data_IF_542392912823
#
_entry.id   IF_542392912823
#
_cell.length_a   1.000
_cell.length_b   1.000
_cell.length_c   1.000
_cell.angle_alpha   90.00
_cell.angle_beta   90.00
_cell.angle_gamma   90.00
#
_symmetry.space_group_name_H-M   'P 1'
#
loop_
_entity.id
_entity.type
_entity.pdbx_description
1 polymer ?
#
# COMPACT_ATOMS: atom_id res chain seq x y z
N UNK A 1 31.54 -63.38 65.85
CA UNK A 1 32.25 -62.35 66.19
C UNK A 1 32.75 -61.75 64.60
N UNK A 2 31.94 -60.43 64.03
CA UNK A 2 31.99 -60.24 62.91
C UNK A 2 32.02 -58.82 62.63
N UNK A 3 33.61 -58.18 63.22
CA UNK A 3 33.11 -56.67 62.97
C UNK A 3 32.81 -56.24 61.31
N UNK A 4 31.62 -55.68 61.23
CA UNK A 4 31.59 -54.54 60.29
C UNK A 4 32.04 -52.97 60.29
N UNK A 5 32.81 -52.87 59.09
CA UNK A 5 33.69 -51.38 59.40
C UNK A 5 33.08 -50.71 57.88
N UNK A 6 32.15 -49.83 58.48
CA UNK A 6 31.04 -48.79 57.59
C UNK A 6 32.27 -47.69 57.13
N UNK A 7 32.17 -47.78 55.60
CA UNK A 7 33.24 -46.46 55.83
C UNK A 7 32.59 -45.11 54.89
N UNK A 8 32.55 -43.97 55.10
CA UNK A 8 31.17 -42.55 54.77
C UNK A 8 31.68 -42.30 53.32
N UNK A 9 30.89 -42.31 52.60
CA UNK A 9 30.70 -41.84 51.31
C UNK A 9 30.21 -40.37 51.43
N UNK A 10 31.27 -39.95 51.35
CA UNK A 10 31.32 -38.27 50.64
C UNK A 10 30.51 -38.06 49.25
N UNK A 11 29.53 -37.58 48.86
CA UNK A 11 29.08 -37.07 47.75
C UNK A 11 30.09 -35.75 47.74
N UNK A 12 30.49 -35.46 47.33
CA UNK A 12 30.97 -33.95 46.22
C UNK A 12 29.76 -33.67 45.35
N UNK A 13 29.45 -32.74 45.77
CA UNK A 13 28.36 -31.99 44.78
C UNK A 13 29.17 -31.06 44.29
N UNK A 14 29.39 -31.36 42.65
CA UNK A 14 29.48 -30.35 42.02
C UNK A 14 28.55 -29.27 41.34
N UNK A 15 28.81 -27.85 41.48
CA UNK A 15 27.58 -27.18 41.14
C UNK A 15 28.42 -26.67 39.93
N UNK A 16 28.20 -26.76 38.25
CA UNK A 16 29.15 -26.23 37.56
C UNK A 16 27.38 -24.68 37.67
N UNK A 17 28.07 -23.68 38.07
CA UNK A 17 27.29 -22.44 37.45
C UNK A 17 27.35 -22.22 36.40
N UNK A 18 26.83 -22.51 34.65
CA UNK A 18 26.53 -22.35 33.69
C UNK A 18 26.29 -21.08 33.80
N UNK A 19 27.03 -19.78 33.82
CA UNK A 19 27.22 -18.13 33.19
C UNK A 19 26.48 -18.08 32.24
N UNK A 20 25.37 -18.11 31.84
CA UNK A 20 24.76 -17.64 30.55
C UNK A 20 25.29 -15.98 30.31
N UNK A 21 25.60 -16.08 30.11
CA UNK A 21 26.13 -14.34 29.87
C UNK A 21 25.07 -13.84 28.13
N UNK A 22 23.80 -13.78 28.58
CA UNK A 22 23.43 -12.90 27.51
C UNK A 22 24.12 -11.74 27.20
N UNK A 23 24.80 -11.59 25.60
CA UNK A 23 24.97 -10.38 25.55
C UNK A 23 24.11 -9.78 24.56
N UNK A 24 23.49 -8.55 25.27
CA UNK A 24 22.67 -7.81 25.08
C UNK A 24 23.00 -7.19 23.86
N UNK A 25 23.10 -7.83 22.87
CA UNK A 25 22.99 -6.43 21.47
C UNK A 25 23.14 -4.87 22.17
N UNK A 26 23.91 -3.97 22.06
CA UNK A 26 23.75 -2.87 22.13
C UNK A 26 22.48 -2.42 20.76
N UNK A 27 21.47 -1.81 21.33
CA UNK A 27 20.56 -1.30 20.20
C UNK A 27 21.55 -0.41 19.70
N UNK A 28 21.88 -0.37 18.51
CA UNK A 28 22.79 0.46 17.79
C UNK A 28 21.87 2.03 17.81
N UNK A 29 22.54 3.03 18.36
CA UNK A 29 21.77 4.25 18.72
C UNK A 29 21.87 4.62 16.79
N UNK A 30 20.25 5.50 16.89
CA UNK A 30 19.70 5.92 15.98
C UNK A 30 20.69 7.21 15.63
N UNK A 31 20.82 7.20 13.93
CA UNK A 31 21.42 8.66 13.73
C UNK A 31 21.04 9.91 14.60
N UNK A 32 21.49 10.92 14.62
CA UNK A 32 20.53 12.09 14.97
C UNK A 32 19.93 12.81 13.91
N UNK A 33 18.52 12.87 14.40
CA UNK A 33 17.94 13.61 13.63
C UNK A 33 18.65 14.89 12.40
N UNK A 34 18.08 14.77 11.41
CA UNK A 34 18.67 16.14 10.49
C UNK A 34 17.20 17.09 10.31
N UNK A 35 17.91 18.51 10.94
CA UNK A 35 17.15 19.08 10.97
C UNK A 35 16.47 19.54 9.33
N UNK A 36 17.63 19.37 8.42
CA UNK A 36 17.37 20.13 6.73
C UNK A 36 16.42 19.18 6.56
N UNK A 37 16.46 17.64 6.86
CA UNK A 37 15.70 16.24 6.33
C UNK A 37 16.69 15.93 5.18
N UNK A 38 16.46 14.78 5.21
CA UNK A 38 16.99 13.84 3.88
C UNK A 38 15.68 13.59 3.36
N UNK A 39 16.03 13.39 1.87
CA UNK A 39 15.26 12.50 1.22
C UNK A 39 14.90 10.74 0.86
N UNK A 40 13.85 10.42 1.74
CA UNK A 40 13.89 8.63 1.59
C UNK A 40 12.82 8.15 0.88
N UNK A 41 12.90 7.27 -0.06
CA UNK A 41 12.40 6.72 -1.11
C UNK A 41 11.88 5.59 -1.10
N UNK A 42 10.58 5.53 -1.01
CA UNK A 42 9.70 4.64 -0.73
C UNK A 42 8.53 4.00 -2.02
N UNK A 43 7.90 2.50 -1.49
CA UNK A 43 6.90 2.75 -1.85
C UNK A 43 6.11 2.20 -0.72
N UNK A 44 4.35 2.94 -1.06
CA UNK A 44 3.05 2.98 -0.17
C UNK A 44 2.00 2.09 -0.77
N UNK A 45 2.34 1.29 -1.70
CA UNK A 45 1.40 1.12 -2.45
C UNK A 45 1.96 -0.40 -2.96
N UNK A 46 1.78 -1.70 -2.53
CA UNK A 46 2.24 -3.06 -3.18
C UNK A 46 1.42 -4.02 -2.77
N UNK A 47 1.51 -4.94 -3.81
CA UNK A 47 0.57 -6.46 -3.02
C UNK A 47 1.25 -7.33 -3.33
N UNK A 48 0.79 -8.16 -2.57
CA UNK A 48 1.46 -10.17 -2.10
C UNK A 48 0.33 -10.89 -2.80
N UNK A 49 0.88 -12.70 -2.70
CA UNK A 49 -0.40 -13.29 -2.57
C UNK A 49 -1.41 -13.35 -1.39
N UNK A 50 -1.32 -11.88 -0.71
CA UNK A 50 -2.81 -11.79 0.73
C UNK A 50 -3.60 -11.30 -0.32
N UNK A 51 -3.36 -10.58 -1.53
CA UNK A 51 -4.41 -10.04 -2.48
C UNK A 51 -5.13 -11.19 -3.06
N UNK A 52 -6.35 -11.29 -3.32
CA UNK A 52 -7.09 -12.21 -3.79
C UNK A 52 -7.07 -12.35 -5.13
N UNK A 53 -6.42 -11.05 -5.95
CA UNK A 53 -6.18 -10.73 -7.17
C UNK A 53 -4.67 -10.94 -7.50
N UNK A 54 -4.06 -10.71 -6.71
CA UNK A 54 -2.23 -11.25 -7.34
C UNK A 54 -1.93 -12.89 -7.03
N UNK A 55 -3.13 -13.13 -5.84
CA UNK A 55 -2.62 -14.91 -5.67
C UNK A 55 -3.08 -15.34 -7.29
N UNK A 56 -4.50 -14.85 -7.41
CA UNK A 56 -5.18 -15.50 -8.49
C UNK A 56 -4.74 -15.04 -9.76
N UNK A 57 -3.95 -13.88 -10.19
CA UNK A 57 -2.64 -13.82 -11.23
C UNK A 57 -1.62 -15.14 -10.91
N UNK A 58 -1.32 -15.46 -10.00
CA UNK A 58 -0.15 -16.61 -9.07
C UNK A 58 0.81 -16.09 -8.97
N UNK A 59 0.95 -15.30 -8.23
CA UNK A 59 1.69 -14.19 -6.76
C UNK A 59 1.81 -15.44 -6.13
N UNK A 60 3.03 -16.11 -5.37
CA UNK A 60 3.16 -16.55 -4.31
C UNK A 60 4.35 -15.81 -3.17
N UNK A 61 4.54 -14.91 -3.42
CA UNK A 61 5.14 -13.67 -2.69
C UNK A 61 4.32 -13.46 -1.40
N UNK A 62 5.00 -13.36 -0.49
CA UNK A 62 4.13 -13.30 0.88
C UNK A 62 4.85 -11.42 1.18
N UNK A 63 4.12 -10.96 2.51
CA UNK A 63 4.68 -9.60 3.14
C UNK A 63 6.02 -9.94 3.26
N UNK A 64 6.48 -10.60 3.85
CA UNK A 64 7.69 -10.93 4.21
C UNK A 64 8.80 -10.64 3.33
N UNK A 65 8.55 -11.66 2.03
CA UNK A 65 9.47 -11.71 0.68
C UNK A 65 9.34 -10.40 0.34
N UNK A 66 8.15 -9.22 0.48
CA UNK A 66 8.27 -7.82 -0.39
C UNK A 66 9.16 -7.14 0.47
N UNK A 67 9.36 -7.23 1.50
CA UNK A 67 9.89 -6.32 2.87
C UNK A 67 11.89 -6.75 2.75
N UNK A 68 11.85 -8.35 2.33
CA UNK A 68 13.63 -8.35 2.19
C UNK A 68 13.81 -8.04 0.86
N UNK A 69 12.59 -8.07 -0.45
CA UNK A 69 13.22 -7.39 -1.64
C UNK A 69 13.63 -6.35 -1.72
N UNK A 70 12.43 -5.04 -1.07
CA UNK A 70 12.57 -3.97 -0.67
C UNK A 70 14.14 -3.29 -0.35
N UNK A 71 14.50 -4.47 0.95
CA UNK A 71 16.27 -4.13 1.53
C UNK A 71 17.03 -4.49 0.39
N UNK A 72 16.77 -5.18 -0.57
CA UNK A 72 17.90 -5.33 -1.03
C UNK A 72 18.49 -6.64 -1.10
N UNK A 73 17.75 -7.98 -0.24
CA UNK A 73 17.59 -9.25 -0.22
C UNK A 73 17.27 -9.67 -1.25
N UNK A 74 17.89 -10.80 -2.10
CA UNK A 74 17.08 -11.90 -3.19
C UNK A 74 16.19 -13.21 -2.65
N UNK A 75 14.80 -12.50 -3.50
CA UNK A 75 13.69 -13.55 -3.23
C UNK A 75 13.30 -14.12 -4.30
N UNK A 76 12.40 -15.17 -4.51
CA UNK A 76 12.22 -16.01 -5.59
C UNK A 76 10.56 -15.68 -5.73
N UNK A 77 10.21 -15.26 -7.12
CA UNK A 77 9.65 -14.53 -7.75
C UNK A 77 9.43 -15.54 -9.26
N UNK A 78 8.34 -16.17 -8.96
CA UNK A 78 8.16 -17.14 -10.65
C UNK A 78 9.18 -18.25 -10.80
N UNK A 79 9.64 -18.62 -9.67
CA UNK A 79 10.91 -19.57 -9.90
C UNK A 79 12.06 -18.79 -10.35
N UNK A 80 12.17 -17.86 -10.14
CA UNK A 80 13.59 -16.67 -10.98
C UNK A 80 13.96 -15.94 -9.69
N UNK A 81 15.21 -15.90 -9.31
CA UNK A 81 16.04 -14.72 -8.37
C UNK A 81 15.99 -13.70 -8.50
N UNK A 82 15.29 -12.81 -7.73
CA UNK A 82 14.91 -11.42 -7.81
C UNK A 82 15.57 -10.72 -6.81
N UNK A 83 16.21 -9.45 -7.36
CA UNK A 83 16.48 -8.58 -6.30
C UNK A 83 16.81 -7.05 -6.43
N UNK A 84 16.37 -6.25 -5.81
CA UNK A 84 16.48 -4.42 -6.07
C UNK A 84 18.05 -4.16 -6.30
N UNK A 85 18.89 -3.50 -6.73
CA UNK A 85 20.04 -3.28 -6.96
C UNK A 85 20.28 -1.77 -6.15
N UNK A 86 19.04 -1.20 -5.42
CA UNK A 86 19.00 0.15 -4.87
C UNK A 86 17.64 -0.31 -3.83
N UNK A 87 18.50 -0.83 -2.59
CA UNK A 87 17.37 -0.97 -1.25
C UNK A 87 16.27 0.16 -0.93
N UNK A 88 15.10 0.55 -0.85
CA UNK A 88 14.23 1.12 0.07
C UNK A 88 14.62 1.74 0.98
N UNK A 89 14.31 3.04 1.57
CA UNK A 89 14.24 3.59 2.43
C UNK A 89 13.16 3.01 3.35
N UNK A 90 12.00 3.04 2.78
CA UNK A 90 10.57 2.11 3.63
C UNK A 90 9.63 1.80 2.57
N UNK A 91 8.92 1.25 3.23
CA UNK A 91 7.88 -0.05 2.52
C UNK A 91 6.72 -0.13 2.99
N UNK A 92 5.36 -0.06 2.70
CA UNK A 92 4.37 -0.73 2.96
C UNK A 92 3.83 -1.70 2.13
N UNK A 93 3.32 -2.75 2.07
CA UNK A 93 2.49 -3.97 1.92
C UNK A 93 0.74 -3.47 2.33
N UNK A 94 0.45 -3.39 0.65
CA UNK A 94 -1.12 -2.71 0.83
C UNK A 94 -1.51 -3.94 0.31
N UNK A 95 -2.22 -5.11 0.88
CA UNK A 95 -3.18 -6.16 0.23
C UNK A 95 -3.90 -5.98 0.35
N UNK A 96 -5.58 -6.09 -0.29
CA UNK A 96 -6.61 -5.80 -0.51
C UNK A 96 -7.47 -6.31 0.96
N UNK A 97 -7.48 -5.86 1.94
CA UNK A 97 -8.47 -6.04 2.81
C UNK A 97 -9.86 -6.94 2.53
N UNK A 98 -10.33 -6.62 1.46
CA UNK A 98 -11.47 -7.50 0.54
C UNK A 98 -10.68 -8.92 0.88
N UNK A 99 -11.81 -9.92 1.51
CA UNK A 99 -11.41 -11.89 1.65
C UNK A 99 -9.41 -11.57 1.51
N UNK A 100 -8.52 -10.11 2.50
CA UNK A 100 -7.37 -11.08 3.02
C UNK A 100 -6.88 -12.38 2.49
N UNK A 101 -6.12 -12.88 2.59
CA UNK A 101 -5.42 -14.20 2.39
C UNK A 101 -6.26 -15.00 2.14
N UNK A 102 -7.41 -14.85 2.18
CA UNK A 102 -8.53 -16.18 1.72
C UNK A 102 -7.89 -17.21 0.52
N UNK A 103 -7.35 -16.51 -0.67
CA UNK A 103 -6.85 -17.27 -1.84
C UNK A 103 -6.08 -18.29 -1.46
N UNK A 104 -4.81 -18.15 -0.30
CA UNK A 104 -3.95 -18.79 0.10
C UNK A 104 -4.16 -19.98 1.00
N UNK A 105 -5.12 -19.54 1.85
CA UNK A 105 -5.87 -20.29 2.79
C UNK A 105 -6.46 -21.64 2.22
N UNK A 106 -7.54 -21.18 1.04
CA UNK A 106 -8.17 -21.90 0.20
C UNK A 106 -7.89 -22.87 -0.60
N UNK A 107 -6.14 -22.68 -1.13
CA UNK A 107 -5.31 -23.63 -1.54
C UNK A 107 -4.53 -24.38 -0.46
N UNK A 108 -4.20 -24.17 0.92
CA UNK A 108 -4.03 -25.01 1.91
C UNK A 108 -4.48 -26.02 2.04
N UNK A 109 -3.56 -27.23 1.57
CA UNK A 109 -4.52 -28.67 1.94
C UNK A 109 -4.61 -28.98 3.44
N UNK A 110 -3.95 -28.21 4.26
CA UNK A 110 -3.85 -28.27 5.98
C UNK A 110 -4.46 -27.09 6.46
N UNK A 111 -5.12 -26.30 5.45
CA UNK A 111 -5.53 -24.85 6.13
C UNK A 111 -6.83 -24.96 7.05
N UNK A 112 -7.70 -23.98 7.12
CA UNK A 112 -9.14 -24.05 7.98
C UNK A 112 -9.93 -24.06 6.93
N UNK A 113 -9.59 -24.32 5.74
CA UNK A 113 -10.87 -24.70 4.71
C UNK A 113 -11.05 -26.00 3.88
N UNK A 114 -9.85 -26.98 4.52
CA UNK A 114 -9.40 -28.55 4.31
C UNK A 114 -10.75 -29.27 4.22
N UNK A 115 -11.61 -29.17 5.07
CA UNK A 115 -12.95 -29.95 5.22
C UNK A 115 -14.05 -29.28 4.59
N UNK A 116 -14.26 -27.89 3.53
CA UNK A 116 -15.04 -27.61 3.03
C UNK A 116 -15.33 -27.90 1.73
N UNK A 117 -16.89 -28.07 1.03
CA UNK A 117 -17.07 -29.13 0.21
C UNK A 117 -16.32 -27.83 -1.25
N UNK A 118 -15.21 -27.69 -0.91
CA UNK A 118 -14.45 -26.54 -1.86
C UNK A 118 -13.59 -26.25 -1.80
N UNK A 119 -12.66 -27.45 -1.73
CA UNK A 119 -11.14 -27.12 -1.91
C UNK A 119 -10.46 -27.25 -3.07
N UNK A 120 -10.66 -28.00 -4.04
CA UNK A 120 -9.48 -27.59 -4.74
C UNK A 120 -10.74 -27.13 -6.51
N UNK A 121 -11.85 -26.57 -6.60
CA UNK A 121 -12.43 -25.86 -7.15
C UNK A 121 -12.52 -24.42 -7.11
N UNK A 122 -12.11 -24.21 -5.54
CA UNK A 122 -12.47 -22.58 -4.80
C UNK A 122 -11.85 -22.18 -5.31
N UNK A 123 -10.11 -22.45 -5.35
CA UNK A 123 -8.84 -21.63 -5.72
C UNK A 123 -9.95 -21.03 -7.07
N UNK A 124 -10.11 -21.89 -8.28
CA UNK A 124 -10.91 -21.43 -9.04
C UNK A 124 -12.40 -21.02 -9.13
N UNK A 125 -13.00 -21.45 -8.28
CA UNK A 125 -14.52 -21.20 -8.00
C UNK A 125 -14.63 -19.43 -7.23
N UNK A 126 -13.96 -19.41 -6.23
CA UNK A 126 -13.68 -18.41 -5.24
C UNK A 126 -13.40 -17.58 -6.18
N UNK A 127 -11.89 -17.84 -7.06
CA UNK A 127 -11.60 -16.59 -8.15
C UNK A 127 -12.88 -16.13 -9.16
N UNK A 128 -13.72 -17.32 -9.60
CA UNK A 128 -14.29 -16.83 -10.45
C UNK A 128 -15.54 -16.41 -9.72
N UNK A 129 -15.99 -16.52 -8.66
CA UNK A 129 -16.76 -15.81 -7.56
C UNK A 129 -16.43 -14.91 -7.26
N UNK A 130 -15.24 -14.50 -6.59
CA UNK A 130 -14.30 -13.57 -6.28
C UNK A 130 -14.44 -12.60 -7.28
N UNK A 131 -14.10 -13.01 -8.60
CA UNK A 131 -13.66 -12.38 -10.12
C UNK A 131 -15.36 -11.83 -10.63
N UNK A 132 -16.25 -12.56 -10.64
CA UNK A 132 -17.85 -13.21 -11.05
C UNK A 132 -18.83 -11.87 -10.18
N UNK A 133 -17.88 -11.97 -8.82
CA UNK A 133 -18.23 -10.64 -7.71
C UNK A 133 -17.70 -9.27 -8.31
N UNK A 134 -16.38 -8.86 -8.48
CA UNK A 134 -15.62 -7.99 -9.22
C UNK A 134 -15.99 -7.97 -11.04
N UNK A 135 -16.91 -9.08 -11.51
CA UNK A 135 -17.32 -8.55 -12.78
C UNK A 135 -18.04 -7.28 -12.63
N UNK A 136 -18.44 -6.61 -14.05
CA UNK A 136 -19.41 -5.31 -13.96
C UNK A 136 -20.59 -5.56 -12.96
N UNK A 137 -20.64 -6.70 -13.27
CA UNK A 137 -22.66 -6.96 -13.03
C UNK A 137 -22.52 -7.46 -11.49
N UNK A 138 -21.35 -8.14 -10.84
CA UNK A 138 -20.95 -8.48 -9.47
C UNK A 138 -21.06 -6.99 -8.47
N UNK A 139 -19.86 -6.10 -9.33
CA UNK A 139 -19.67 -4.98 -8.38
C UNK A 139 -20.90 -3.99 -8.34
N UNK A 140 -21.76 -4.24 -9.60
CA UNK A 140 -23.34 -3.32 -9.65
C UNK A 140 -24.02 -3.66 -8.54
N UNK A 141 -23.37 -4.40 -7.32
CA UNK A 141 -24.71 -4.54 -6.18
C UNK A 141 -23.37 -5.11 -5.43
N UNK A 142 -24.05 -4.40 -4.01
CA UNK A 142 -23.31 -4.56 -3.06
C UNK A 142 -22.93 -6.10 -2.46
N UNK A 143 -21.81 -6.31 -3.03
CA UNK A 143 -21.64 -7.84 -2.81
C UNK A 143 -21.46 -8.30 -1.29
N UNK A 144 -22.47 -9.60 -1.22
CA UNK A 144 -23.02 -9.92 0.26
C UNK A 144 -20.99 -10.51 0.89
N UNK A 145 -20.83 -10.58 1.70
CA UNK A 145 -19.66 -11.37 1.96
C UNK A 145 -20.07 -12.48 2.18
N UNK A 146 -18.95 -13.44 1.73
CA UNK A 146 -19.21 -14.92 1.67
C UNK A 146 -19.08 -14.97 3.09
N UNK A 147 -19.97 -15.85 4.04
CA UNK A 147 -20.03 -15.70 5.50
C UNK A 147 -18.60 -16.42 6.00
N UNK A 148 -18.69 -17.59 5.22
CA UNK A 148 -17.59 -18.76 5.63
C UNK A 148 -16.00 -17.81 5.61
N UNK A 149 -15.87 -16.78 4.61
CA UNK A 149 -14.72 -16.33 4.71
C UNK A 149 -14.35 -14.88 5.26
N UNK A 150 -15.70 -14.34 5.99
CA UNK A 150 -15.43 -13.09 6.36
C UNK A 150 -15.97 -13.00 8.28
N UNK A 151 -15.47 -14.44 8.33
CA UNK A 151 -15.24 -14.29 9.92
C UNK A 151 -14.21 -13.44 10.71
N UNK A 152 -14.59 -12.94 11.48
CA UNK A 152 -13.97 -12.19 12.75
C UNK A 152 -12.81 -13.24 13.13
N UNK A 153 -12.74 -14.46 13.21
CA UNK A 153 -11.39 -15.30 13.38
C UNK A 153 -10.42 -14.99 12.02
N UNK A 154 -11.16 -15.16 10.70
CA UNK A 154 -10.38 -15.19 9.61
C UNK A 154 -9.73 -14.11 8.69
N UNK A 155 -10.40 -12.89 9.78
CA UNK A 155 -10.24 -11.18 9.54
C UNK A 155 -8.92 -11.06 10.28
N UNK A 156 -9.06 -11.38 11.71
CA UNK A 156 -7.98 -11.12 12.56
C UNK A 156 -6.64 -11.93 12.14
N UNK A 157 -7.02 -12.99 11.95
CA UNK A 157 -5.57 -14.19 11.80
C UNK A 157 -4.90 -13.62 9.99
N UNK A 158 -5.50 -13.38 9.28
CA UNK A 158 -5.01 -13.10 8.08
C UNK A 158 -4.30 -11.53 8.05
N UNK A 159 -4.95 -10.34 8.94
CA UNK A 159 -4.70 -9.32 9.46
C UNK A 159 -3.27 -9.19 10.24
N UNK A 160 -2.98 -10.51 11.27
CA UNK A 160 -1.83 -10.34 12.05
C UNK A 160 -0.67 -11.08 11.27
N UNK A 161 -0.84 -11.22 10.32
CA UNK A 161 0.02 -11.63 9.47
C UNK A 161 0.91 -10.49 8.29
N UNK A 162 0.21 -9.50 8.14
CA UNK A 162 0.27 -8.45 7.48
C UNK A 162 1.13 -7.75 9.10
N UNK A 163 0.33 -7.27 10.40
CA UNK A 163 1.11 -6.64 11.46
C UNK A 163 2.35 -7.42 11.52
N UNK A 164 2.40 -8.51 11.63
CA UNK A 164 3.92 -9.54 12.07
C UNK A 164 5.01 -9.03 10.82
N UNK A 165 4.49 -9.26 9.86
CA UNK A 165 5.60 -9.00 8.67
C UNK A 165 6.05 -7.45 9.08
N UNK A 166 5.41 -6.16 8.65
CA UNK A 166 5.80 -5.28 9.02
C UNK A 166 6.54 -5.09 10.03
N UNK A 167 6.40 -5.43 11.19
CA UNK A 167 6.80 -5.53 12.84
C UNK A 167 8.39 -6.10 12.69
N UNK A 168 8.63 -6.98 12.25
CA UNK A 168 9.56 -8.19 12.13
C UNK A 168 10.96 -7.32 10.92
N UNK A 169 10.09 -6.59 10.26
CA UNK A 169 11.42 -5.92 9.19
C UNK A 169 11.29 -4.34 9.85
N UNK A 170 10.89 -3.85 10.17
CA UNK A 170 11.58 -2.40 11.11
C UNK A 170 12.38 -2.34 11.47
N UNK A 171 13.52 -1.50 10.62
CA UNK A 171 14.92 -1.26 11.41
C UNK A 171 14.99 -0.06 12.02
N UNK A 172 14.75 0.81 12.43
CA UNK A 172 14.62 2.06 12.65
C UNK A 172 15.87 3.04 12.58
N UNK A 173 16.24 3.99 11.74
CA UNK A 173 17.32 4.66 11.31
C UNK A 173 18.03 3.77 9.97
N UNK A 174 17.59 2.60 9.49
CA UNK A 174 17.44 1.73 8.36
C UNK A 174 16.93 2.05 7.23
N UNK A 175 15.74 1.04 7.49
CA UNK A 175 14.45 0.55 6.68
C UNK A 175 13.23 0.63 7.56
N UNK A 176 12.34 1.67 7.23
CA UNK A 176 10.93 1.67 7.93
C UNK A 176 10.09 0.93 7.11
N UNK A 177 9.65 0.43 8.15
CA UNK A 177 7.90 -0.47 7.23
C UNK A 177 6.79 0.18 7.95
N UNK A 178 5.59 -0.50 7.25
CA UNK A 178 4.42 0.25 7.47
C UNK A 178 3.29 -0.43 7.53
N UNK A 179 2.18 -0.96 8.93
CA UNK A 179 1.44 -1.78 8.76
C UNK A 179 0.54 -0.81 7.78
N UNK A 180 -0.39 -1.81 7.23
CA UNK A 180 -1.08 -1.37 5.83
C UNK A 180 -2.15 -2.13 5.33
N UNK A 181 -2.99 -1.83 4.35
CA UNK A 181 -3.72 -2.44 3.94
C UNK A 181 -4.35 -1.63 2.81
N UNK A 182 -5.15 -1.81 1.55
CA UNK A 182 -6.06 -1.67 0.08
C UNK A 182 -7.39 -1.28 1.47
N UNK A 183 -8.10 -0.46 1.11
CA UNK A 183 -9.39 -0.41 1.15
C UNK A 183 -10.03 -0.24 -0.21
N UNK A 184 -11.21 -0.94 -0.95
CA UNK A 184 -10.76 -1.21 -2.14
C UNK A 184 -12.28 -1.30 -2.91
N UNK A 185 -13.06 -0.21 -2.54
CA UNK A 185 -14.47 0.11 -2.60
C UNK A 185 -14.14 0.59 -4.70
N UNK A 186 -15.53 -0.24 -4.81
CA UNK A 186 -15.47 -0.23 -6.68
C UNK A 186 -17.33 -0.15 -7.19
N UNK A 187 -17.83 1.27 -6.73
CA UNK A 187 -19.21 1.58 -6.61
C UNK A 187 -19.25 1.71 -8.29
N UNK A 188 -20.66 1.02 -8.83
CA UNK A 188 -20.39 0.71 -10.39
C UNK A 188 -19.38 0.76 -11.13
N UNK A 189 -18.02 -0.35 -10.50
CA UNK A 189 -17.25 -0.45 -11.16
C UNK A 189 -16.28 0.60 -11.26
N UNK A 190 -16.34 1.57 -10.56
CA UNK A 190 -15.37 2.96 -10.59
C UNK A 190 -14.43 2.74 -9.48
N UNK A 191 -13.26 3.00 -9.70
CA UNK A 191 -12.33 2.93 -8.71
C UNK A 191 -12.50 4.34 -7.56
N UNK A 192 -12.53 3.40 -6.18
CA UNK A 192 -12.38 4.69 -4.91
C UNK A 192 -11.36 4.10 -4.16
N UNK A 193 -10.26 3.37 -4.34
CA UNK A 193 -9.42 2.65 -3.79
C UNK A 193 -8.57 3.82 -2.56
N UNK A 194 -8.45 2.99 -1.74
CA UNK A 194 -7.09 3.90 -0.58
C UNK A 194 -6.62 3.33 0.00
N UNK A 195 -5.21 3.32 -0.15
CA UNK A 195 -3.81 2.55 0.92
C UNK A 195 -4.31 3.46 2.21
N UNK A 196 -4.70 2.72 3.33
CA UNK A 196 -4.65 2.65 4.97
C UNK A 196 -3.12 2.43 5.18
N UNK A 197 -2.68 3.35 6.04
CA UNK A 197 -1.63 3.41 6.30
C UNK A 197 -1.59 3.74 7.94
N UNK A 198 -0.70 2.50 8.89
CA UNK A 198 -0.63 3.05 10.53
C UNK A 198 0.14 3.68 10.32
N UNK A 199 0.56 4.51 11.44
CA UNK A 199 1.86 4.95 12.51
C UNK A 199 2.68 3.97 13.11
N UNK A 200 1.65 3.30 13.87
CA UNK A 200 2.17 1.97 14.81
C UNK A 200 2.30 3.02 16.18
N UNK A 201 2.78 2.29 17.33
CA UNK A 201 2.70 1.35 17.85
C UNK A 201 1.70 -0.24 17.89
N UNK A 202 0.51 0.83 17.75
CA UNK A 202 -0.89 0.30 17.92
C UNK A 202 -0.97 0.27 16.70
N UNK A 203 -2.37 -0.79 16.80
CA UNK A 203 -3.02 -1.26 15.31
C UNK A 203 -4.01 -1.90 15.93
N UNK A 204 -5.35 -1.89 14.60
CA UNK A 204 -6.43 -2.20 14.80
C UNK A 204 -6.42 -4.15 14.86
N UNK A 205 -7.53 -4.45 15.24
CA UNK A 205 -7.40 -6.19 15.57
C UNK A 205 -8.22 -6.82 14.26
N UNK A 206 -8.54 -5.95 13.34
CA UNK A 206 -8.57 -6.02 11.74
C UNK A 206 -8.53 -5.02 10.88
N UNK A 207 -8.70 -4.76 9.77
CA UNK A 207 -8.75 -3.82 8.74
C UNK A 207 -10.14 -3.82 8.79
N UNK A 208 -10.77 -2.14 7.68
CA UNK A 208 -11.89 -1.84 7.50
C UNK A 208 -12.15 -2.07 5.97
N UNK A 209 -13.05 -3.19 5.23
CA UNK A 209 -12.97 -3.47 4.31
C UNK A 209 -14.09 -2.87 3.46
N UNK A 210 -14.06 -2.61 1.96
CA UNK A 210 -15.02 -2.60 1.23
C UNK A 210 -16.36 -3.26 1.61
N UNK A 211 -16.36 -4.52 2.12
CA UNK A 211 -17.39 -5.33 2.64
C UNK A 211 -18.08 -4.96 3.72
N UNK A 212 -17.34 -4.01 4.60
CA UNK A 212 -17.87 -3.41 5.59
C UNK A 212 -18.85 -1.98 4.76
N UNK A 213 -18.11 -1.37 4.05
CA UNK A 213 -18.94 0.02 3.34
C UNK A 213 -18.14 0.31 2.33
N UNK A 214 -19.15 0.27 1.41
CA UNK A 214 -18.58 1.08 0.19
C UNK A 214 -18.06 2.30 -0.06
N UNK A 215 -18.31 3.16 0.83
CA UNK A 215 -18.41 4.52 0.88
C UNK A 215 -17.12 5.18 1.93
N UNK A 216 -16.37 6.08 1.46
CA UNK A 216 -15.50 6.95 1.71
C UNK A 216 -15.64 7.48 3.02
N UNK A 217 -16.69 8.19 3.11
CA UNK A 217 -17.24 8.50 4.93
C UNK A 217 -17.20 7.81 5.52
N UNK A 218 -17.24 6.30 5.66
CA UNK A 218 -17.35 5.62 6.89
C UNK A 218 -16.18 4.64 6.74
N UNK A 219 -15.23 4.92 6.17
CA UNK A 219 -13.58 4.74 6.04
C UNK A 219 -12.76 5.84 6.97
N UNK A 220 -13.39 6.99 6.79
CA UNK A 220 -13.05 8.24 7.38
C UNK A 220 -13.29 8.05 9.04
N UNK A 221 -15.04 7.98 9.12
CA UNK A 221 -15.13 7.92 10.33
C UNK A 221 -14.31 6.53 11.31
N UNK A 222 -13.97 5.13 11.00
CA UNK A 222 -13.16 4.30 10.76
C UNK A 222 -11.97 4.80 11.19
N UNK A 223 -11.18 5.67 10.40
CA UNK A 223 -9.78 6.49 10.67
C UNK A 223 -10.17 7.04 12.11
N UNK A 224 -11.38 7.95 12.15
CA UNK A 224 -11.45 8.59 13.42
C UNK A 224 -11.55 7.79 14.55
N UNK A 225 -12.47 6.98 14.82
CA UNK A 225 -12.02 6.41 15.92
C UNK A 225 -10.52 5.67 16.40
N UNK A 226 -9.64 5.22 15.09
CA UNK A 226 -9.09 5.09 15.73
C UNK A 226 -8.00 5.75 16.02
N UNK A 227 -7.93 6.95 15.37
CA UNK A 227 -7.04 8.12 16.35
C UNK A 227 -7.89 8.44 17.06
N UNK A 228 -9.04 8.26 17.95
CA UNK A 228 -9.53 8.31 19.37
C UNK A 228 -8.74 7.43 20.36
N UNK A 229 -8.47 6.32 19.78
CA UNK A 229 -7.82 5.41 20.39
C UNK A 229 -6.21 5.35 20.58
N UNK A 230 -5.36 6.11 20.49
CA UNK A 230 -4.46 6.71 19.86
C UNK A 230 -3.67 5.78 18.56
N UNK A 231 -4.11 5.39 17.65
CA UNK A 231 -3.96 4.38 16.68
C UNK A 231 -3.88 5.51 15.30
N UNK A 232 -2.40 6.15 15.75
CA UNK A 232 -2.56 7.14 14.19
C UNK A 232 -2.71 6.52 12.53
N UNK A 233 -3.52 7.06 12.11
CA UNK A 233 -3.81 6.53 10.51
C UNK A 233 -3.99 7.42 9.35
N UNK A 234 -3.09 7.26 8.38
CA UNK A 234 -4.16 8.42 7.30
C UNK A 234 -4.30 7.73 6.15
N UNK A 235 -4.54 7.92 5.13
CA UNK A 235 -5.73 7.66 3.88
C UNK A 235 -4.98 7.89 2.32
N UNK A 236 -4.34 6.99 1.45
CA UNK A 236 -4.24 7.86 0.19
C UNK A 236 -4.93 7.32 -1.25
N UNK A 237 -5.94 8.05 -1.21
CA UNK A 237 -6.63 7.54 -2.42
C UNK A 237 -5.92 7.71 -3.86
N UNK A 238 -6.13 6.39 -4.80
CA UNK A 238 -5.51 6.25 -5.87
C UNK A 238 -6.42 5.38 -7.39
N UNK A 239 -5.53 5.22 -8.25
CA UNK A 239 -6.39 5.16 -9.45
C UNK A 239 -7.60 6.29 -9.56
N UNK A 240 -7.09 6.92 -9.52
CA UNK A 240 -8.20 8.33 -9.57
C UNK A 240 -8.72 8.40 -11.23
N UNK A 241 -7.48 7.86 -12.39
CA UNK A 241 -7.73 7.72 -13.26
C UNK A 241 -9.20 6.76 -14.11
N UNK A 242 -9.00 6.09 -12.71
CA UNK A 242 -10.05 4.63 -13.24
C UNK A 242 -11.59 4.96 -12.35
N UNK A 243 -11.51 6.55 -11.68
CA UNK A 243 -13.02 6.70 -11.26
C UNK A 243 -14.22 7.09 -11.94
N UNK A 244 -14.29 7.75 -12.98
CA UNK A 244 -15.00 7.55 -13.83
C UNK A 244 -15.63 9.10 -13.34
N UNK A 245 -14.97 9.95 -12.43
CA UNK A 245 -15.14 11.20 -11.69
C UNK A 245 -15.34 11.44 -10.43
N UNK A 246 -15.94 9.81 -10.10
CA UNK A 246 -16.39 9.88 -8.58
C UNK A 246 -15.32 10.26 -7.44
N UNK A 247 -13.62 10.45 -7.79
CA UNK A 247 -12.84 10.24 -6.63
C UNK A 247 -12.40 11.29 -5.91
N UNK A 248 -13.25 12.80 -7.21
CA UNK A 248 -13.04 13.91 -7.01
C UNK A 248 -13.86 14.93 -6.92
N UNK A 249 -15.38 14.41 -6.84
CA UNK A 249 -16.85 14.63 -7.52
C UNK A 249 -17.39 16.05 -6.66
N UNK A 250 -18.05 17.04 -6.91
CA UNK A 250 -18.78 18.05 -6.24
C UNK A 250 -19.76 17.23 -4.90
N UNK A 251 -19.65 15.99 -5.13
CA UNK A 251 -20.99 15.48 -4.20
C UNK A 251 -20.53 14.46 -3.65
N UNK A 252 -21.08 14.14 -2.42
CA UNK A 252 -20.53 13.09 -1.25
C UNK A 252 -21.20 11.50 -2.16
N UNK A 253 -20.67 10.59 -1.30
CA UNK A 253 -21.53 9.51 -1.70
C UNK A 253 -23.03 9.01 -1.06
N UNK A 254 -23.52 9.84 -0.68
CA UNK A 254 -25.25 10.51 -0.92
C UNK A 254 -25.69 11.29 -1.94
N UNK A 255 -24.80 11.64 -2.69
CA UNK A 255 -25.55 12.64 -3.92
C UNK A 255 -25.73 14.08 -3.37
N UNK A 256 -25.43 14.52 -1.94
CA UNK A 256 -25.38 16.03 -1.58
C UNK A 256 -24.41 16.73 -2.04
N UNK A 257 -24.13 17.96 -2.24
CA UNK A 257 -23.33 19.16 -2.05
C UNK A 257 -21.73 18.61 -0.90
N UNK A 258 -20.89 19.05 -1.10
CA UNK A 258 -20.07 19.35 -0.43
C UNK A 258 -20.15 20.19 0.32
N UNK A 259 -20.41 19.95 1.86
CA UNK A 259 -20.38 20.88 2.85
C UNK A 259 -18.85 21.27 3.72
N UNK A 260 -19.18 22.23 4.19
CA UNK A 260 -17.90 22.68 5.47
C UNK A 260 -17.05 20.98 6.03
N UNK A 261 -17.97 20.24 6.70
CA UNK A 261 -17.63 19.53 7.04
C UNK A 261 -16.92 18.59 6.45
N UNK A 262 -17.38 18.29 5.50
CA UNK A 262 -16.99 16.90 4.66
C UNK A 262 -15.90 17.29 4.09
N UNK A 263 -16.01 18.30 3.96
CA UNK A 263 -14.57 19.03 2.69
C UNK A 263 -13.20 19.06 4.38
N UNK A 264 -13.58 19.51 5.75
CA UNK A 264 -12.36 19.53 6.68
C UNK A 264 -12.25 17.49 6.80
N UNK A 265 -13.44 16.83 7.25
CA UNK A 265 -13.08 15.52 7.85
C UNK A 265 -11.86 15.00 6.19
N UNK A 266 -12.60 15.24 5.16
CA UNK A 266 -11.70 14.48 3.52
C UNK A 266 -10.06 14.65 3.82
N UNK A 267 -10.05 16.10 4.00
CA UNK A 267 -8.76 16.77 4.52
C UNK A 267 -7.91 15.99 5.53
N UNK A 268 -8.35 15.81 6.26
CA UNK A 268 -7.83 15.48 7.78
C UNK A 268 -7.41 14.29 7.49
N UNK A 269 -8.31 13.06 7.02
CA UNK A 269 -8.25 12.02 6.41
C UNK A 269 -7.51 11.50 5.27
N UNK A 270 -7.71 12.20 4.52
CA UNK A 270 -6.59 12.28 2.67
C UNK A 270 -5.78 13.04 2.71
N UNK A 271 -4.28 13.46 3.28
CA UNK A 271 -3.64 14.43 3.33
C UNK A 271 -2.71 14.33 2.01
N UNK A 272 -2.60 13.26 1.35
CA UNK A 272 -1.83 12.88 0.22
C UNK A 272 -2.75 12.17 -1.12
N UNK A 273 -2.42 12.18 -2.22
CA UNK A 273 -2.70 11.51 -3.32
C UNK A 273 -2.01 10.64 -4.39
N UNK A 274 -1.95 9.55 -4.97
CA UNK A 274 -1.33 9.04 -5.51
C UNK A 274 -1.41 9.63 -6.86
N UNK A 275 -0.63 9.84 -7.61
CA UNK A 275 -0.37 10.05 -9.11
C UNK A 275 -0.06 9.43 -10.30
N UNK A 276 1.13 8.16 -9.96
CA UNK A 276 2.21 7.40 -10.64
C UNK A 276 1.76 5.63 -9.79
N UNK A 277 1.85 4.85 -11.02
CA UNK A 277 1.51 3.33 -10.13
C UNK A 277 1.91 2.44 -11.76
N UNK A 278 1.46 1.06 -11.32
CA UNK A 278 1.62 0.52 -12.53
C UNK A 278 0.88 0.25 -13.53
N UNK A 279 -0.49 0.77 -13.50
CA UNK A 279 -1.69 0.99 -14.03
C UNK A 279 -2.02 2.54 -14.75
N UNK A 280 -0.77 3.23 -14.81
CA UNK A 280 -0.37 4.71 -15.41
C UNK A 280 -0.80 6.20 -14.55
N UNK A 281 -0.47 6.89 -14.92
CA UNK A 281 -0.49 8.02 -14.15
C UNK A 281 -2.08 8.67 -14.01
N UNK A 282 -2.41 9.07 -12.77
CA UNK A 282 -3.77 9.68 -12.46
C UNK A 282 -3.16 11.99 -12.60
N UNK A 283 -1.96 11.63 -13.04
CA UNK A 283 -2.08 13.34 -12.55
C UNK A 283 -2.76 14.19 -13.52
N UNK A 284 -2.81 14.05 -14.67
CA UNK A 284 -3.50 14.63 -15.63
C UNK A 284 -3.56 14.10 -17.24
N UNK A 285 -3.92 14.38 -18.34
CA UNK A 285 -4.17 14.21 -20.06
C UNK A 285 -4.38 14.99 -20.62
N UNK A 286 -3.98 14.95 -21.80
CA UNK A 286 -4.00 15.58 -23.03
C UNK A 286 -5.57 16.83 -22.81
N UNK A 287 -6.45 16.08 -22.75
CA UNK A 287 -7.95 16.60 -22.75
C UNK A 287 -7.86 17.20 -21.40
N UNK A 288 -7.51 17.37 -20.64
CA UNK A 288 -7.72 18.40 -19.35
C UNK A 288 -6.26 19.15 -19.36
N UNK A 289 -5.34 19.31 -20.27
CA UNK A 289 -4.16 20.35 -20.12
C UNK A 289 -3.43 20.20 -21.22
N UNK A 290 -3.98 20.76 -22.25
CA UNK A 290 -3.81 20.68 -23.53
C UNK A 290 -2.73 21.41 -24.04
N UNK A 291 -2.40 22.59 -23.32
CA UNK A 291 -0.88 23.37 -23.44
C UNK A 291 0.21 22.35 -22.66
N UNK A 292 0.17 21.85 -22.18
CA UNK A 292 1.44 20.53 -21.73
C UNK A 292 1.82 19.63 -22.85
N UNK A 293 2.82 19.67 -23.18
CA UNK A 293 3.36 18.46 -24.02
C UNK A 293 3.60 17.31 -23.44
N UNK A 294 3.85 16.93 -22.01
CA UNK A 294 4.09 16.09 -20.98
C UNK A 294 2.64 15.45 -20.64
N UNK A 295 1.15 15.93 -20.99
CA UNK A 295 0.08 15.67 -20.14
C UNK A 295 -0.11 13.94 -20.65
N UNK A 296 0.59 13.76 -21.79
CA UNK A 296 0.38 12.24 -22.37
C UNK A 296 1.57 11.23 -22.02
N UNK A 297 1.90 12.06 -20.96
CA UNK A 297 2.74 10.54 -20.30
C UNK A 297 2.62 9.57 -19.57
N UNK A 298 3.04 8.66 -19.74
CA UNK A 298 2.02 7.27 -18.82
C UNK A 298 0.58 6.64 -18.96
N UNK A 299 0.07 7.52 -19.88
CA UNK A 299 -1.32 7.17 -20.11
C UNK A 299 -1.65 5.72 -20.03
N UNK A 300 -2.36 4.70 -19.32
CA UNK A 300 -2.52 3.92 -19.42
C UNK A 300 -4.03 3.27 -20.08
N UNK A 301 -4.57 3.26 -21.26
CA UNK A 301 -6.01 2.84 -22.10
C UNK A 301 -6.54 2.13 -21.22
N UNK A 302 -6.21 2.22 -19.59
CA UNK A 302 -7.77 1.02 -19.28
C UNK A 302 -8.94 1.49 -18.64
N UNK A 303 -10.09 0.63 -18.95
CA UNK A 303 -11.62 1.26 -19.05
C UNK A 303 -11.84 -0.72 -18.32
N UNK A 304 -12.43 -0.33 -16.78
CA UNK A 304 -12.86 -1.54 -15.85
C UNK A 304 -14.15 -1.53 -16.17
N UNK A 305 -15.03 -1.06 -16.61
CA UNK A 305 -16.20 -1.21 -16.68
C UNK A 305 -16.75 -0.78 -18.34
N UNK A 306 -15.52 -0.81 -19.69
CA UNK A 306 -15.70 0.00 -20.83
C UNK A 306 -16.39 0.65 -21.50
N UNK A 307 -15.91 2.06 -20.31
CA UNK A 307 -16.85 3.70 -20.64
C UNK A 307 -16.19 4.38 -19.38
N UNK A 308 -14.99 4.97 -19.77
CA UNK A 308 -14.58 6.43 -19.53
C UNK A 308 -15.91 7.81 -19.48
N UNK A 309 -16.82 7.99 -18.98
CA UNK A 309 -17.43 9.00 -19.55
C UNK A 309 -17.02 10.67 -18.89
N UNK A 310 -16.74 10.39 -17.67
CA UNK A 310 -15.96 11.79 -16.50
C UNK A 310 -15.03 11.78 -16.70
N UNK A 311 -14.23 12.55 -17.43
CA UNK A 311 -12.64 12.91 -17.20
C UNK A 311 -12.68 13.59 -16.14
N UNK A 312 -13.07 14.53 -15.68
CA UNK A 312 -13.28 15.68 -14.61
C UNK A 312 -13.77 15.01 -13.74
N UNK A 313 -13.19 15.13 -12.38
CA UNK A 313 -12.98 14.56 -11.42
C UNK A 313 -12.48 13.65 -11.23
N UNK A 314 -11.39 12.75 -12.38
CA UNK A 314 -10.94 11.64 -12.62
C UNK A 314 -9.12 12.33 -12.19
N UNK A 315 -8.39 13.21 -12.61
CA UNK A 315 -7.40 13.71 -12.49
C UNK A 315 -7.07 14.96 -11.39
N UNK A 316 -5.82 14.33 -11.09
CA UNK A 316 -5.27 15.08 -9.65
C UNK A 316 -5.04 17.07 -10.22
N UNK A 317 -4.91 17.13 -10.92
CA UNK A 317 -4.77 18.67 -11.22
C UNK A 317 -5.90 19.10 -11.52
N UNK A 318 -7.25 18.66 -11.80
CA UNK A 318 -8.40 18.87 -12.07
C UNK A 318 -9.03 19.27 -10.81
N UNK A 319 -8.39 18.09 -9.96
CA UNK A 319 -8.70 18.13 -8.34
C UNK A 319 -8.63 19.16 -7.76
N UNK A 320 -7.09 19.64 -7.99
CA UNK A 320 -6.98 21.17 -7.34
C UNK A 320 -7.42 21.89 -7.45
N UNK A 321 -7.95 21.92 -9.32
CA UNK A 321 -8.89 23.51 -9.67
C UNK A 321 -10.20 23.21 -8.68
N UNK A 322 -10.96 22.19 -9.06
CA UNK A 322 -12.15 22.09 -7.88
C UNK A 322 -11.92 22.22 -6.50
N UNK A 323 -11.23 22.08 -5.95
CA UNK A 323 -10.75 22.14 -4.18
C UNK A 323 -10.44 23.47 -4.03
N UNK A 324 -9.65 24.53 -4.97
CA UNK A 324 -10.50 25.75 -5.12
C UNK A 324 -11.76 26.07 -5.06
N UNK A 325 -12.24 25.95 -6.44
CA UNK A 325 -13.95 26.58 -6.49
C UNK A 325 -14.65 25.58 -5.32
N UNK A 326 -14.76 24.67 -4.75
CA UNK A 326 -14.82 24.31 -3.65
C UNK A 326 -14.51 25.51 -2.17
N UNK A 327 -13.54 25.29 -1.97
CA UNK A 327 -12.96 26.01 -0.67
C UNK A 327 -13.40 27.76 -1.04
N UNK A 328 -13.78 28.43 -2.17
CA UNK A 328 -14.75 29.35 -2.56
C UNK A 328 -15.92 29.13 -1.91
N UNK A 329 -16.51 28.49 -1.75
CA UNK A 329 -18.50 28.28 -1.83
C UNK A 329 -18.25 27.88 -0.33
N UNK A 330 -17.46 26.79 0.14
CA UNK A 330 -17.66 26.32 1.65
C UNK A 330 -16.47 26.83 2.69
N UNK A 331 -15.37 27.45 2.29
CA UNK A 331 -14.16 28.11 3.19
C UNK A 331 -13.47 26.38 3.61
N UNK A 332 -13.12 25.62 3.05
CA UNK A 332 -12.30 24.30 3.21
C UNK A 332 -11.85 23.79 1.73
N UNK A 333 -10.70 23.73 1.62
CA UNK A 333 -10.25 22.87 0.34
C UNK A 333 -10.37 21.36 0.54
N UNK A 334 -11.10 20.63 0.35
CA UNK A 334 -10.65 19.04 0.45
C UNK A 334 -9.76 18.44 -0.27
N UNK A 335 -9.08 19.05 -1.42
CA UNK A 335 -8.42 18.15 -2.17
C UNK A 335 -7.11 19.07 -2.20
N UNK A 336 -6.30 19.44 -0.91
CA UNK A 336 -5.47 19.95 -0.67
C UNK A 336 -4.23 18.97 -0.30
N UNK A 337 -3.61 18.16 -1.56
CA UNK A 337 -2.92 17.10 -1.16
C UNK A 337 -1.58 17.35 -1.33
N UNK A 338 -0.31 16.38 -1.05
CA UNK A 338 0.91 16.13 -1.71
C UNK A 338 0.59 14.86 -2.73
N UNK A 339 1.55 15.37 -3.54
CA UNK A 339 1.29 13.58 -4.70
C UNK A 339 2.62 13.22 -4.04
N UNK A 340 2.19 11.46 -4.40
CA UNK A 340 3.42 10.28 -3.69
C UNK A 340 3.54 9.75 -5.28
N UNK A 341 3.89 8.75 -5.34
CA UNK A 341 4.19 7.62 -6.62
C UNK A 341 4.68 6.39 -6.17
N UNK A 342 3.62 5.18 -6.54
CA UNK A 342 3.78 4.06 -5.80
C UNK A 342 4.01 3.05 -6.90
N UNK A 343 3.79 1.79 -6.85
CA UNK A 343 4.34 0.65 -7.82
C UNK A 343 2.39 0.22 -8.13
N UNK A 344 1.90 -0.12 -7.01
CA UNK A 344 0.54 -0.80 -7.15
C UNK A 344 1.12 -2.19 -7.64
N UNK A 345 2.01 -3.05 -7.61
CA UNK A 345 2.40 -3.90 -8.19
C UNK A 345 1.88 -5.37 -7.44
N UNK A 346 1.25 -6.23 -8.28
CA UNK A 346 0.57 -7.36 -8.03
C UNK A 346 1.68 -9.09 -7.68
N UNK A 347 2.81 -8.36 -7.72
CA UNK A 347 4.03 -9.18 -7.70
C UNK A 347 4.83 -9.65 -6.25
N UNK A 348 4.39 -8.66 -5.59
CA UNK A 348 5.33 -8.60 -3.98
C UNK A 348 6.40 -8.20 -4.14
N UNK A 349 6.65 -7.34 -5.30
CA UNK A 349 8.41 -7.15 -5.57
C UNK A 349 8.43 -5.58 -6.16
N UNK A 350 8.48 -4.75 -5.47
CA UNK A 350 8.70 -3.01 -5.77
C UNK A 350 9.13 -2.91 -7.25
N UNK A 351 9.49 -3.59 -7.57
CA UNK A 351 10.04 -3.28 -9.31
C UNK A 351 10.50 -2.29 -10.37
N UNK A 352 11.30 -0.98 -9.73
CA UNK A 352 10.94 0.37 -10.71
C UNK A 352 12.07 0.51 -11.27
N UNK A 353 13.11 -0.58 -11.56
CA UNK A 353 14.62 -0.38 -12.14
C UNK A 353 14.54 -0.68 -13.23
N UNK A 354 14.24 0.28 -14.48
CA UNK A 354 14.78 -0.23 -15.42
C UNK A 354 15.45 -0.97 -16.26
N UNK A 355 16.59 -1.35 -15.87
CA UNK A 355 17.41 -1.97 -15.96
C UNK A 355 17.11 -3.43 -15.25
N UNK A 356 16.36 -3.31 -14.49
CA UNK A 356 16.05 -4.93 -13.64
C UNK A 356 14.92 -4.83 -13.40
N UNK A 357 13.97 -4.64 -14.11
CA UNK A 357 12.54 -4.70 -14.14
C UNK A 357 12.47 -6.36 -14.11
N UNK A 358 11.40 -7.15 -13.78
CA UNK A 358 11.22 -8.13 -13.67
C UNK A 358 9.14 -8.61 -14.09
N UNK A 359 8.70 -7.60 -14.15
CA UNK A 359 7.19 -7.28 -13.93
C UNK A 359 6.38 -7.03 -13.19
N UNK A 360 5.28 -7.31 -12.95
CA UNK A 360 4.54 -6.24 -11.93
C UNK A 360 3.09 -7.22 -11.28
N UNK A 361 3.06 -8.17 -12.38
CA UNK A 361 1.30 -9.18 -12.25
C UNK A 361 1.45 -10.46 -12.35
N UNK A 362 2.21 -10.89 -11.72
CA UNK A 362 2.45 -12.04 -11.58
C UNK A 362 2.66 -12.88 -12.27
N UNK A 363 1.84 -14.21 -13.15
CA UNK A 363 1.98 -15.02 -14.12
C UNK A 363 2.02 -14.86 -15.25
N UNK A 364 1.76 -13.67 -15.69
CA UNK A 364 2.07 -12.62 -16.86
C UNK A 364 3.37 -12.37 -17.07
N UNK A 365 3.96 -12.03 -15.76
CA UNK A 365 5.74 -12.01 -15.78
C UNK A 365 6.37 -12.79 -16.34
N UNK A 366 5.88 -14.25 -16.49
CA UNK A 366 6.94 -15.65 -16.90
C UNK A 366 8.00 -15.26 -18.28
N UNK A 367 9.12 -15.26 -17.61
CA UNK A 367 10.63 -15.21 -18.78
C UNK A 367 10.19 -16.86 -19.39
N UNK A 368 9.55 -17.55 -19.53
CA UNK A 368 9.77 -18.57 -19.79
C UNK A 368 9.09 -18.34 -21.67
N UNK A 369 8.10 -17.32 -21.58
CA UNK A 369 7.49 -17.13 -22.43
C UNK A 369 7.77 -15.70 -22.63
N UNK A 370 8.55 -14.56 -23.05
CA UNK A 370 8.51 -13.55 -23.22
C UNK A 370 7.53 -12.76 -23.99
N UNK A 371 7.05 -13.93 -25.19
CA UNK A 371 5.48 -13.28 -26.21
C UNK A 371 4.36 -13.14 -25.58
N UNK A 372 4.08 -13.59 -23.78
CA UNK A 372 3.09 -13.73 -22.82
C UNK A 372 2.95 -11.96 -23.11
N UNK A 373 4.11 -11.41 -22.61
CA UNK A 373 4.01 -10.28 -22.49
C UNK A 373 3.75 -9.18 -23.12
N UNK A 374 3.97 -9.65 -24.70
CA UNK A 374 3.28 -8.62 -25.75
C UNK A 374 2.13 -9.32 -26.46
N UNK A 375 1.65 -10.50 -26.22
CA UNK A 375 0.30 -11.04 -26.92
C UNK A 375 -0.73 -11.83 -26.33
N UNK A 376 -0.38 -11.97 -24.96
CA UNK A 376 -1.40 -12.14 -24.39
C UNK A 376 -2.07 -10.93 -23.04
N UNK A 377 -3.21 -10.67 -23.09
CA UNK A 377 -3.93 -9.52 -22.31
C UNK A 377 -3.63 -10.21 -21.14
N UNK A 378 -3.67 -9.28 -20.13
CA UNK A 378 -4.03 -9.27 -18.81
C UNK A 378 -5.37 -10.04 -18.23
N UNK A 379 -5.71 -11.25 -18.12
CA UNK A 379 -6.85 -11.55 -17.55
C UNK A 379 -7.95 -11.33 -16.54
N UNK A 380 -7.39 -9.95 -16.20
CA UNK A 380 -8.24 -9.01 -15.42
C UNK A 380 -8.84 -7.84 -16.12
N UNK A 381 -7.35 -7.17 -16.61
CA UNK A 381 -7.34 -5.97 -17.67
C UNK A 381 -7.76 -6.17 -18.78
N UNK A 382 -7.64 -7.42 -19.34
CA UNK A 382 -8.16 -7.61 -20.76
C UNK A 382 -7.36 -6.65 -21.76
N UNK A 383 -5.90 -6.02 -21.34
CA UNK A 383 -4.72 -5.67 -21.75
C UNK A 383 -3.64 -6.16 -22.12
N UNK A 384 -2.17 -5.67 -22.75
CA UNK A 384 -1.46 -6.39 -23.14
C UNK A 384 -0.36 -5.63 -21.92
N UNK A 385 0.64 -6.17 -21.11
CA UNK A 385 1.52 -5.70 -20.16
C UNK A 385 1.95 -4.74 -20.46
N UNK A 386 2.52 -4.79 -21.78
CA UNK A 386 3.36 -3.52 -22.53
C UNK A 386 3.25 -2.70 -22.55
N UNK A 387 1.18 -2.59 -21.98
CA UNK A 387 0.90 -0.76 -21.82
C UNK A 387 0.86 -0.12 -20.48
N UNK A 388 1.62 -1.08 -19.54
CA UNK A 388 1.18 -0.97 -17.82
C UNK A 388 3.11 -0.24 -17.79
N UNK A 389 2.95 0.39 -16.79
CA UNK A 389 4.36 1.02 -16.56
C UNK A 389 4.99 0.62 -15.39
N UNK A 390 6.19 0.88 -14.97
CA UNK A 390 6.76 -0.40 -13.98
C UNK A 390 6.37 0.63 -12.42
N UNK A 391 5.26 2.07 -12.50
CA UNK A 391 4.86 2.39 -11.07
C UNK A 391 5.62 3.74 -11.04
N UNK A 392 5.84 3.81 -9.90
CA UNK A 392 6.69 5.21 -9.00
C UNK A 392 6.96 5.11 -8.13
N UNK A 393 7.88 5.83 -7.21
CA UNK A 393 8.29 6.10 -5.85
C UNK A 393 8.09 7.26 -4.98
N UNK A 394 7.45 7.25 -4.33
CA UNK A 394 7.26 8.06 -3.04
C UNK A 394 8.31 8.78 -2.80
N UNK A 395 9.04 10.06 -2.87
CA UNK A 395 9.99 11.10 -1.97
C UNK A 395 9.47 11.57 -0.81
N UNK A 396 10.10 11.33 0.66
CA UNK A 396 9.58 11.97 1.88
C UNK A 396 10.78 12.68 2.25
N UNK A 397 10.59 14.27 2.20
CA UNK A 397 11.34 15.14 3.06
C UNK A 397 11.49 14.54 5.08
N UNK A 398 12.32 14.12 5.34
CA UNK A 398 12.07 13.82 6.81
C UNK A 398 13.78 13.89 7.72
N UNK A 399 13.28 13.77 8.68
CA UNK A 399 14.53 13.97 9.77
C UNK A 399 15.46 12.92 10.15
N UNK A 400 14.50 11.84 9.67
CA UNK A 400 15.61 10.27 10.08
C UNK A 400 14.30 9.43 9.39
N UNK A 401 14.98 7.91 9.38
CA UNK A 401 14.32 6.84 9.12
C UNK A 401 13.11 5.96 9.79
N UNK A 402 12.53 6.48 10.77
CA UNK A 402 11.62 6.18 11.80
C UNK A 402 10.15 6.16 10.80
N UNK A 403 8.95 5.14 11.54
CA UNK A 403 8.02 5.01 11.47
C UNK A 403 7.33 6.70 11.69
N UNK A 404 8.01 7.11 12.78
CA UNK A 404 7.13 8.95 13.25
C UNK A 404 7.87 10.12 12.35
N UNK A 405 8.84 10.00 12.19
CA UNK A 405 9.08 10.62 11.13
C UNK A 405 8.46 10.83 10.02
N UNK A 406 8.68 9.93 9.08
CA UNK A 406 8.19 9.39 7.98
C UNK A 406 6.52 9.83 8.00
N UNK A 407 5.87 9.32 8.98
CA UNK A 407 4.57 9.60 8.95
C UNK A 407 3.90 10.92 9.28
N UNK A 408 5.13 11.42 10.26
CA UNK A 408 4.73 12.85 10.16
C UNK A 408 5.17 13.93 9.34
N UNK A 409 5.91 13.14 7.93
CA UNK A 409 6.26 14.05 6.94
C UNK A 409 5.21 14.02 6.05
N UNK A 410 4.39 12.47 5.85
CA UNK A 410 3.75 12.53 5.00
C UNK A 410 2.28 13.29 5.51
N UNK A 411 2.07 13.08 6.61
CA UNK A 411 0.86 13.98 7.11
C UNK A 411 0.69 15.35 6.91
N UNK A 412 2.27 16.10 6.69
CA UNK A 412 2.66 17.38 6.87
C UNK A 412 3.02 18.19 5.30
N UNK A 413 2.61 16.66 4.05
CA UNK A 413 2.90 17.01 3.02
C UNK A 413 4.12 17.40 2.51
N UNK A 414 5.03 16.81 2.57
CA UNK A 414 6.66 17.20 2.51
C UNK A 414 6.82 15.85 1.60
N UNK A 415 6.36 15.80 0.59
CA UNK A 415 6.43 14.46 -0.46
C UNK A 415 6.79 14.98 -1.61
N UNK A 416 7.25 14.13 -2.54
CA UNK A 416 7.09 14.01 -3.64
C UNK A 416 6.66 12.96 -4.75
N UNK A 417 6.32 12.78 -5.84
CA UNK A 417 6.36 11.80 -6.25
C UNK A 417 7.42 11.78 -7.37
N UNK A 418 8.10 10.28 -8.02
CA UNK A 418 8.52 9.80 -8.90
C UNK A 418 7.97 8.84 -9.80
N UNK A 419 8.22 8.98 -11.33
CA UNK A 419 7.76 7.37 -12.43
C UNK A 419 8.68 6.17 -12.04
N UNK A 420 9.55 6.53 -10.85
CA UNK A 420 10.67 5.14 -10.94
C UNK A 420 11.66 5.65 -10.06
N UNK A 421 12.42 6.43 -10.93
CA UNK A 421 13.77 6.97 -10.56
C UNK A 421 13.76 7.85 -9.56
N UNK A 422 14.57 7.86 -8.53
CA UNK A 422 14.98 8.77 -7.33
C UNK A 422 15.70 9.87 -7.85
N UNK A 423 14.93 10.74 -8.06
CA UNK A 423 15.30 12.13 -8.50
C UNK A 423 14.84 12.86 -7.16
N UNK A 424 15.61 14.03 -6.41
CA UNK A 424 15.49 14.60 -5.67
C UNK A 424 14.62 16.04 -5.81
N UNK A 425 13.44 16.15 -5.47
CA UNK A 425 12.76 17.25 -5.70
C UNK A 425 12.36 18.17 -4.56
N UNK A 426 12.87 19.67 -4.54
CA UNK A 426 12.71 20.33 -3.26
C UNK A 426 11.68 21.58 -3.72
N UNK A 427 10.70 22.13 -3.44
CA UNK A 427 10.12 23.02 -4.41
C UNK A 427 9.02 23.82 -3.47
N UNK A 428 9.69 24.90 -3.22
CA UNK A 428 8.92 26.10 -2.29
C UNK A 428 8.10 27.26 -3.01
N UNK A 429 7.05 27.45 -3.26
CA UNK A 429 6.52 28.71 -3.57
C UNK A 429 5.66 29.37 -2.83
N UNK A 430 5.66 30.67 -2.67
CA UNK A 430 5.10 31.89 -1.84
C UNK A 430 4.84 33.13 -2.58
N UNK A 431 3.59 33.95 -2.01
CA UNK A 431 3.63 35.37 -2.64
C UNK A 431 4.59 36.41 -1.66
N UNK A 432 4.76 36.16 -0.99
CA UNK A 432 6.09 36.47 0.24
C UNK A 432 6.91 36.52 0.51
N UNK A 433 7.80 35.43 -0.34
CA UNK A 433 8.95 35.38 -0.55
C UNK A 433 9.79 36.87 -0.81
N UNK A 434 10.90 36.90 -0.06
CA UNK A 434 11.70 38.06 -0.56
C UNK A 434 13.17 37.33 -0.97
N UNK A 435 13.97 38.08 -2.20
CA UNK A 435 14.48 38.28 -2.79
C UNK A 435 16.02 37.38 -2.13
N UNK A 436 16.89 36.12 -2.49
CA UNK A 436 17.69 35.58 -1.41
C UNK A 436 17.71 34.83 -0.33
N UNK A 437 15.70 34.45 -0.08
CA UNK A 437 15.24 33.63 0.91
C UNK A 437 16.04 32.15 1.06
N UNK A 438 16.80 31.69 -0.12
CA UNK A 438 17.23 30.20 0.02
C UNK A 438 18.58 30.52 0.64
N UNK A 439 19.18 31.43 1.00
CA UNK A 439 20.55 31.59 1.74
C UNK A 439 20.34 31.54 3.09
N UNK A 440 19.14 31.74 3.38
CA UNK A 440 18.96 32.41 5.23
C UNK A 440 18.36 30.70 5.98
N UNK A 441 18.62 31.22 6.79
CA UNK A 441 18.41 30.01 8.24
C UNK A 441 17.00 29.82 7.81
N UNK A 442 16.04 30.57 7.56
CA UNK A 442 14.38 30.32 7.73
C UNK A 442 13.87 29.41 6.38
N UNK A 443 14.68 29.09 5.50
CA UNK A 443 14.56 28.23 4.29
C UNK A 443 15.07 26.95 4.78
N UNK A 444 15.65 26.30 5.52
CA UNK A 444 16.17 25.09 5.63
C UNK A 444 15.11 24.46 6.96
#
# INVERSE_FOLDING_TARGET
MTHRLSLPCNLATLVIASGLTSAAMAAEALPAPNPERNAYFGDLHLHTSMSFDAAAAGTHTMPEDSYKFARGDTVTYLGMKVHRNVPLDFLAVTDHSEYLGIVNEASDPNGPFKDTSWPKELAGAAMRQIMGHFSPSGFMGIAKPIPEFTTEKVLQSNWQIEVAAAQKYYQPGKFTTFVAYEWSAMPNGNHLHRCVIFEGPKFPTRPFSALDSNKPEDLWKYAERNRQEGINVLLIPHNSNLSDGLMFAYKDSYGQDITRAYAQERQDNEPLVEVAQIKGTSETRPELSPTDEFAGFELVPLVINGKREHLHGSYVRDAYKRGLEIQAKVGVNPFKYGMVGDTDAHSGTSATEENNFHGGLGNNDSQKDPHRLFTQPDPIMNTPDTILTPGGLTGVWAQENTRESIFNALKRREVFATSGGRMQVRFFASFGYKAGITKGADFR
#
